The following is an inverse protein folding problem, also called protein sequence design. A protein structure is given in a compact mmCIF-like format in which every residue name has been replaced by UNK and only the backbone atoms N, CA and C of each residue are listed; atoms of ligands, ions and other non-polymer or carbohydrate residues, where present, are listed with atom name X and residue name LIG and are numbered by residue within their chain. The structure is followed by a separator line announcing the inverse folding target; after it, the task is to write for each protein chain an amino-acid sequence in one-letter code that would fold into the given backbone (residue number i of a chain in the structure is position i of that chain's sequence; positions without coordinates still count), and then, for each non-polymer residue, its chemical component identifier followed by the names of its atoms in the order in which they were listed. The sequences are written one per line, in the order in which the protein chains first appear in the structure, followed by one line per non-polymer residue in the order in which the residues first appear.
data_IF_069285158557
#
_entry.id   IF_069285158557
#
_cell.length_a   1.000
_cell.length_b   1.000
_cell.length_c   1.000
_cell.angle_alpha   90.00
_cell.angle_beta   90.00
_cell.angle_gamma   90.00
#
_symmetry.space_group_name_H-M   'P 1'
#
loop_
_entity.id
_entity.type
_entity.pdbx_description
1 polymer ?
#
# COMPACT_ATOMS: atom_id res chain seq x y z
N UNK A 1 11.41 6.61 18.76
CA UNK A 1 12.36 6.36 17.54
C UNK A 1 13.02 7.85 17.14
N UNK A 2 14.28 8.00 16.36
CA UNK A 2 14.57 9.19 16.02
C UNK A 2 14.18 9.07 14.26
N UNK A 3 13.29 10.52 13.66
CA UNK A 3 13.26 10.27 12.27
C UNK A 3 14.00 10.11 11.43
N UNK A 4 15.45 9.87 11.44
CA UNK A 4 16.10 9.20 10.20
C UNK A 4 15.84 7.72 10.44
N UNK A 5 15.69 6.87 12.11
CA UNK A 5 15.34 5.63 11.78
C UNK A 5 13.99 5.44 10.78
N UNK A 6 12.85 6.16 11.09
CA UNK A 6 11.86 5.92 9.99
C UNK A 6 12.14 5.76 8.73
N UNK A 7 13.06 6.86 8.13
CA UNK A 7 13.05 7.24 6.92
C UNK A 7 13.90 6.07 6.30
N UNK A 8 15.02 5.97 7.03
CA UNK A 8 16.09 4.29 7.19
C UNK A 8 15.18 3.38 6.70
N UNK A 9 14.41 3.28 7.61
CA UNK A 9 12.86 1.63 7.14
C UNK A 9 12.37 2.11 6.34
N UNK A 10 11.95 2.94 5.35
CA UNK A 10 10.75 3.15 4.70
C UNK A 10 11.52 3.35 3.21
N UNK A 11 13.33 3.54 3.28
CA UNK A 11 14.17 3.47 1.85
C UNK A 11 14.55 1.67 2.11
N UNK A 12 14.45 1.47 3.26
CA UNK A 12 14.86 -0.14 2.81
C UNK A 12 13.60 -1.04 2.65
N UNK A 13 12.48 -0.62 2.65
CA UNK A 13 11.24 -1.05 2.69
C UNK A 13 11.26 -1.14 0.93
N UNK A 14 11.59 -0.03 0.66
CA UNK A 14 11.43 0.34 -0.75
C UNK A 14 13.06 -0.21 -1.82
N UNK A 15 13.83 -0.34 -0.76
CA UNK A 15 14.66 -1.17 -2.18
C UNK A 15 13.98 -2.51 -1.92
N UNK A 16 13.89 -3.42 -0.87
CA UNK A 16 12.88 -4.53 -1.08
C UNK A 16 12.46 -4.87 -2.06
N UNK A 17 11.21 -3.84 -1.53
CA UNK A 17 9.83 -3.90 -3.14
C UNK A 17 10.76 -4.08 -4.49
N UNK A 18 11.63 -2.77 -4.43
CA UNK A 18 12.06 -2.46 -5.39
C UNK A 18 12.97 -4.13 -6.22
N UNK A 19 13.92 -4.70 -5.37
CA UNK A 19 14.31 -6.02 -5.76
C UNK A 19 13.07 -6.61 -5.86
N UNK A 20 12.15 -7.13 -5.09
CA UNK A 20 10.92 -7.68 -5.58
C UNK A 20 10.17 -7.68 -6.80
N UNK A 21 10.44 -6.62 -6.94
CA UNK A 21 9.17 -6.31 -8.94
C UNK A 21 10.11 -6.70 -9.81
N UNK A 22 11.70 -6.28 -9.19
CA UNK A 22 12.52 -6.75 -10.63
C UNK A 22 13.15 -8.04 -10.38
N UNK A 23 12.63 -9.18 -9.62
CA UNK A 23 13.22 -10.68 -9.35
C UNK A 23 11.31 -10.87 -10.33
N UNK A 24 9.89 -10.26 -9.97
CA UNK A 24 9.15 -10.44 -10.21
C UNK A 24 8.89 -10.68 -11.78
N UNK A 25 9.39 -9.36 -11.94
CA UNK A 25 9.89 -9.14 -13.78
C UNK A 25 10.99 -9.77 -14.70
N UNK A 26 11.76 -10.65 -13.84
CA UNK A 26 12.42 -11.82 -14.53
C UNK A 26 11.69 -12.86 -14.43
N UNK A 27 10.66 -13.16 -13.54
CA UNK A 27 10.13 -14.60 -13.09
C UNK A 27 8.69 -14.23 -12.40
N UNK A 28 7.51 -13.66 -12.86
CA UNK A 28 6.47 -14.27 -12.84
C UNK A 28 5.97 -14.71 -11.19
N UNK A 29 6.22 -16.18 -11.77
CA UNK A 29 5.96 -17.12 -10.69
C UNK A 29 6.75 -17.29 -9.35
N UNK A 30 7.72 -16.19 -9.46
CA UNK A 30 8.48 -15.67 -8.19
C UNK A 30 7.11 -14.75 -7.53
N UNK A 31 6.74 -13.80 -8.60
CA UNK A 31 6.00 -12.69 -7.61
C UNK A 31 4.93 -13.56 -7.40
N UNK A 32 4.24 -13.97 -7.62
CA UNK A 32 3.10 -14.96 -7.48
C UNK A 32 3.42 -15.44 -6.05
N UNK A 33 4.28 -16.31 -6.04
CA UNK A 33 4.64 -16.89 -4.77
C UNK A 33 5.17 -15.98 -3.67
N UNK A 34 5.60 -14.73 -3.95
CA UNK A 34 5.93 -13.93 -2.86
C UNK A 34 4.56 -12.94 -2.58
N UNK A 35 3.88 -13.01 -2.96
CA UNK A 35 1.95 -12.39 -2.96
C UNK A 35 1.69 -13.88 -2.36
N UNK A 36 1.45 -14.84 -2.05
CA UNK A 36 1.41 -15.86 -1.44
C UNK A 36 1.73 -16.23 -0.29
N UNK A 37 3.52 -15.63 -0.17
CA UNK A 37 3.79 -15.72 1.22
C UNK A 37 2.98 -15.25 2.70
N UNK A 38 3.14 -15.65 3.59
CA UNK A 38 3.40 -17.08 3.52
C UNK A 38 2.42 -18.75 3.40
N UNK A 39 1.35 -17.88 3.14
CA UNK A 39 0.16 -19.03 3.13
C UNK A 39 0.95 -20.27 2.24
N UNK A 40 1.39 -20.03 1.07
CA UNK A 40 1.53 -20.92 -0.22
C UNK A 40 2.59 -22.36 0.61
N UNK A 41 3.83 -21.20 1.02
CA UNK A 41 4.74 -22.37 2.03
C UNK A 41 4.14 -22.92 3.10
N UNK A 42 3.43 -22.37 3.72
CA UNK A 42 2.60 -23.52 5.03
C UNK A 42 1.98 -24.36 4.16
N UNK A 43 0.76 -24.19 2.73
CA UNK A 43 0.12 -25.20 2.25
C UNK A 43 1.21 -25.89 1.88
N UNK A 44 1.95 -25.97 1.38
CA UNK A 44 3.08 -26.66 0.76
C UNK A 44 3.88 -27.97 1.89
N UNK A 45 4.09 -27.38 2.68
CA UNK A 45 4.77 -27.75 4.22
C UNK A 45 3.81 -29.10 4.46
N UNK A 46 2.51 -28.44 4.66
CA UNK A 46 1.31 -29.35 5.08
C UNK A 46 1.07 -30.66 4.26
N UNK A 47 0.93 -30.10 2.79
CA UNK A 47 0.60 -31.11 1.64
C UNK A 47 2.15 -32.38 1.70
N UNK A 48 3.15 -31.74 1.89
CA UNK A 48 4.53 -32.55 2.02
C UNK A 48 3.90 -33.46 3.32
N UNK A 49 4.19 -33.36 3.99
CA UNK A 49 4.09 -34.18 5.91
C UNK A 49 2.74 -34.90 5.55
N UNK A 50 2.01 -34.57 5.23
CA UNK A 50 0.45 -35.65 4.56
C UNK A 50 0.76 -36.64 3.86
N UNK A 51 1.48 -36.51 3.07
CA UNK A 51 2.30 -37.69 2.12
C UNK A 51 2.75 -38.71 2.51
N UNK A 52 3.65 -38.12 3.80
CA UNK A 52 4.88 -39.04 4.12
C UNK A 52 4.98 -39.77 5.06
N UNK A 53 3.46 -39.84 5.72
CA UNK A 53 2.91 -40.99 6.85
C UNK A 53 2.16 -40.89 7.68
N UNK A 54 1.91 -41.38 8.94
CA UNK A 54 0.77 -40.80 9.62
C UNK A 54 1.29 -39.81 11.27
N UNK A 55 2.69 -40.60 11.16
CA UNK A 55 3.53 -39.37 12.49
C UNK A 55 3.22 -37.76 11.60
N UNK A 56 4.13 -37.95 10.45
CA UNK A 56 4.47 -36.59 9.85
C UNK A 56 2.83 -36.07 9.74
N UNK A 57 1.74 -36.63 9.25
CA UNK A 57 0.51 -36.59 8.81
C UNK A 57 -0.41 -35.56 10.04
N UNK A 58 0.13 -36.72 11.03
CA UNK A 58 -0.19 -35.52 12.54
C UNK A 58 0.61 -34.17 13.08
N UNK A 59 1.90 -34.09 12.11
CA UNK A 59 2.64 -32.91 12.36
C UNK A 59 2.05 -31.99 11.35
N UNK A 60 1.18 -32.63 10.21
CA UNK A 60 0.71 -31.55 9.18
C UNK A 60 -0.33 -30.61 9.88
N UNK A 61 -1.38 -31.66 10.62
CA UNK A 61 -2.54 -31.38 10.75
C UNK A 61 -2.11 -30.33 12.14
N UNK A 62 -1.12 -30.50 12.91
CA UNK A 62 -0.79 -29.76 13.92
C UNK A 62 -0.21 -28.20 13.66
N UNK A 63 0.24 -28.24 12.69
CA UNK A 63 0.89 -26.89 11.99
C UNK A 63 -0.15 -26.22 11.17
N UNK A 64 -1.16 -26.84 10.47
CA UNK A 64 -2.38 -26.33 10.32
C UNK A 64 -3.74 -25.69 11.42
N UNK A 65 -3.68 -26.81 12.24
CA UNK A 65 -4.25 -25.70 13.59
C UNK A 65 -3.59 -24.83 14.26
N UNK A 66 -2.47 -24.91 14.29
CA UNK A 66 -1.95 -23.86 15.10
C UNK A 66 -2.04 -22.57 14.76
N UNK A 67 -1.62 -22.54 12.98
CA UNK A 67 -1.67 -21.39 11.92
C UNK A 67 -2.52 -21.09 12.20
N UNK A 68 -4.00 -21.41 11.88
CA UNK A 68 -5.67 -20.92 11.64
C UNK A 68 -5.86 -20.64 12.84
N UNK A 69 -5.30 -21.11 14.47
CA UNK A 69 -6.06 -20.78 15.42
C UNK A 69 -4.95 -19.57 15.70
N UNK A 70 -3.93 -19.33 15.63
CA UNK A 70 -2.82 -18.42 16.40
C UNK A 70 -3.93 -16.54 16.49
N UNK A 71 -4.76 -15.93 15.62
CA UNK A 71 -5.02 -15.01 15.63
C UNK A 71 -6.38 -15.01 16.34
N UNK A 72 -6.90 -16.26 17.00
CA UNK A 72 -8.07 -16.36 18.08
C UNK A 72 -7.31 -16.56 19.42
N UNK A 73 -6.02 -17.23 19.82
CA UNK A 73 -5.28 -17.29 20.42
C UNK A 73 -4.68 -16.28 20.98
N UNK A 74 -4.33 -14.93 20.39
CA UNK A 74 -4.24 -14.03 20.59
C UNK A 74 -5.09 -12.87 20.65
N UNK A 75 -5.96 -13.32 20.21
CA UNK A 75 -7.40 -12.44 20.63
C UNK A 75 -7.91 -12.97 22.71
N UNK A 76 -8.08 -14.10 22.78
CA UNK A 76 -8.23 -15.02 24.14
C UNK A 76 -7.12 -14.45 24.51
N UNK A 77 -6.04 -14.16 24.60
CA UNK A 77 -5.20 -13.57 25.64
C UNK A 77 -5.38 -12.17 25.98
N UNK A 78 -5.82 -11.44 25.29
CA UNK A 78 -5.96 -10.06 24.97
C UNK A 78 -7.42 -9.72 25.77
N UNK A 79 -8.57 -11.14 26.06
CA UNK A 79 -9.56 -10.75 26.68
C UNK A 79 -9.31 -11.38 28.65
N UNK A 80 -8.49 -12.30 28.14
CA UNK A 80 -8.27 -12.70 29.68
C UNK A 80 -7.20 -11.32 30.39
N UNK A 81 -6.62 -10.94 29.44
CA UNK A 81 -6.09 -9.37 29.79
C UNK A 81 -6.76 -8.38 30.39
N UNK A 82 -8.34 -8.09 30.19
CA UNK A 82 -8.74 -7.04 29.67
C UNK A 82 -8.62 -6.23 28.92
N UNK A 83 -7.87 -6.38 27.82
CA UNK A 83 -7.42 -5.62 26.82
C UNK A 83 -7.82 -5.28 25.82
N UNK A 84 -9.22 -6.09 25.27
CA UNK A 84 -9.82 -6.76 24.21
C UNK A 84 -10.78 -5.46 24.12
N UNK A 85 -10.94 -5.03 22.48
CA UNK A 85 -11.77 -4.10 22.04
C UNK A 85 -12.32 -4.83 20.83
N UNK A 86 -13.47 -3.69 20.54
CA UNK A 86 -14.07 -4.31 19.38
C UNK A 86 -13.59 -4.16 18.16
N UNK A 87 -12.10 -3.94 17.73
CA UNK A 87 -11.64 -4.38 16.76
C UNK A 87 -10.65 -5.17 16.35
N UNK A 88 -10.71 -6.18 18.16
CA UNK A 88 -10.35 -7.61 17.56
C UNK A 88 -11.14 -8.38 17.35
N UNK A 89 -13.00 -8.38 17.01
CA UNK A 89 -13.60 -9.09 16.44
C UNK A 89 -12.64 -9.44 14.82
N UNK A 90 -12.05 -8.72 14.47
CA UNK A 90 -11.11 -8.84 13.34
C UNK A 90 -10.21 -10.14 13.57
N UNK A 91 -9.75 -10.51 14.45
CA UNK A 91 -8.83 -11.64 14.92
C UNK A 91 -9.48 -13.13 14.58
N UNK A 92 -11.15 -12.83 14.86
CA UNK A 92 -11.74 -14.24 14.61
C UNK A 92 -12.25 -13.91 13.23
N UNK A 93 -12.51 -12.97 12.41
CA UNK A 93 -13.10 -13.32 10.79
C UNK A 93 -10.98 -14.00 10.38
N UNK A 94 -10.19 -13.41 10.83
CA UNK A 94 -8.93 -13.63 9.94
C UNK A 94 -8.20 -14.74 10.41
N UNK A 95 -8.75 -15.94 11.74
CA UNK A 95 -8.39 -17.14 12.32
C UNK A 95 -9.79 -17.95 10.75
N UNK A 96 -11.12 -17.60 10.62
CA UNK A 96 -11.73 -18.32 10.17
C UNK A 96 -11.20 -18.14 8.89
N UNK A 97 -10.97 -17.60 7.84
CA UNK A 97 -10.21 -16.56 6.72
C UNK A 97 -8.95 -17.70 6.48
N UNK A 98 -7.88 -17.76 7.25
CA UNK A 98 -6.82 -18.34 7.52
C UNK A 98 -7.11 -19.85 7.32
N UNK A 99 -7.99 -20.33 7.79
CA UNK A 99 -8.35 -22.08 8.07
C UNK A 99 -9.33 -22.26 6.61
N UNK A 100 -10.05 -21.56 6.31
CA UNK A 100 -10.72 -21.70 4.85
C UNK A 100 -9.17 -21.46 3.76
N UNK A 101 -8.36 -20.19 3.68
CA UNK A 101 -7.27 -20.47 2.77
C UNK A 101 -6.75 -21.68 2.76
N UNK A 102 -6.04 -22.18 3.96
CA UNK A 102 -5.45 -23.37 4.00
C UNK A 102 -6.04 -24.75 3.72
N UNK A 103 -7.48 -24.91 3.84
CA UNK A 103 -8.03 -25.95 3.81
C UNK A 103 -8.32 -26.12 1.95
N UNK A 104 -8.75 -24.65 1.18
CA UNK A 104 -8.65 -24.72 0.16
C UNK A 104 -7.57 -25.26 -0.75
N UNK A 105 -6.74 -24.47 -0.13
CA UNK A 105 -4.79 -24.59 -0.77
C UNK A 105 -4.96 -25.68 -0.81
N UNK A 106 -5.06 -27.08 0.01
CA UNK A 106 -4.82 -27.78 0.72
C UNK A 106 -5.26 -29.15 -0.22
N UNK A 107 -6.77 -28.46 -0.75
CA UNK A 107 -7.52 -29.64 -1.17
C UNK A 107 -7.76 -29.39 -3.21
N UNK A 108 -7.73 -30.45 -3.90
CA UNK A 108 -7.48 -30.20 -5.06
C UNK A 108 -9.10 -30.31 -5.79
N UNK A 109 -9.76 -30.44 -5.17
CA UNK A 109 -11.26 -30.52 -5.57
C UNK A 109 -11.55 -29.12 -5.96
N UNK A 110 -11.03 -28.23 -5.84
CA UNK A 110 -10.70 -26.63 -6.06
C UNK A 110 -10.22 -25.77 -7.10
N UNK A 111 -9.95 -26.90 -8.20
CA UNK A 111 -8.90 -26.38 -9.37
C UNK A 111 -9.65 -25.03 -10.49
N UNK A 112 -10.98 -24.84 -9.99
CA UNK A 112 -11.80 -23.77 -10.37
C UNK A 112 -11.98 -22.61 -9.88
N UNK A 113 -10.89 -21.81 -9.67
CA UNK A 113 -11.12 -20.42 -9.46
C UNK A 113 -10.13 -19.86 -10.49
N UNK A 114 -10.90 -20.43 -11.70
CA UNK A 114 -10.49 -19.25 -13.14
C UNK A 114 -10.76 -18.54 -12.90
N UNK A 115 -10.53 -17.04 -12.52
CA UNK A 115 -10.81 -15.90 -12.77
C UNK A 115 -9.99 -15.79 -14.23
N UNK A 116 -11.15 -15.73 -15.64
CA UNK A 116 -10.46 -16.05 -16.91
C UNK A 116 -10.65 -14.46 -16.82
N UNK A 117 -9.55 -13.64 -16.98
CA UNK A 117 -9.05 -12.53 -17.49
C UNK A 117 -7.88 -12.82 -18.06
N UNK A 118 -7.52 -12.73 -19.58
CA UNK A 118 -6.79 -13.09 -20.51
C UNK A 118 -5.50 -12.20 -20.40
N UNK A 119 -5.29 -11.56 -19.38
CA UNK A 119 -4.46 -10.33 -19.12
C UNK A 119 -3.78 -10.61 -17.64
N UNK A 120 -4.15 -11.84 -16.53
CA UNK A 120 -3.07 -11.91 -15.71
C UNK A 120 -4.00 -13.12 -15.13
N UNK A 121 -2.88 -14.12 -14.95
CA UNK A 121 -2.83 -15.30 -14.41
C UNK A 121 -2.29 -15.44 -13.06
N UNK A 122 -3.46 -14.50 -12.25
CA UNK A 122 -3.28 -14.85 -10.66
C UNK A 122 -3.47 -15.95 -10.09
N UNK A 123 -2.14 -16.88 -9.32
CA UNK A 123 -2.54 -17.95 -9.26
C UNK A 123 -3.31 -17.68 -7.86
N UNK A 124 -4.03 -18.94 -7.82
CA UNK A 124 -4.76 -19.46 -6.47
C UNK A 124 -4.62 -18.72 -5.39
N UNK A 125 -3.26 -19.32 -4.81
CA UNK A 125 -2.83 -19.05 -3.66
C UNK A 125 -2.80 -17.90 -3.30
N UNK A 126 -2.22 -16.58 -4.50
CA UNK A 126 -1.86 -15.05 -4.01
C UNK A 126 -3.68 -14.69 -3.92
N UNK A 127 -4.27 -15.02 -4.58
CA UNK A 127 -6.21 -14.49 -3.89
C UNK A 127 -6.83 -15.03 -2.73
N UNK A 128 -5.99 -15.83 -2.08
CA UNK A 128 -6.65 -16.21 -0.78
C UNK A 128 -5.71 -15.61 -0.23
N UNK A 129 -4.42 -15.11 -0.59
CA UNK A 129 -3.88 -14.93 0.42
C UNK A 129 -4.16 -12.90 0.56
N UNK A 130 -4.25 -12.73 -0.52
CA UNK A 130 -4.66 -11.55 -0.18
C UNK A 130 -5.81 -10.87 -0.02
N UNK A 131 -7.15 -11.92 0.78
CA UNK A 131 -8.06 -11.56 1.93
C UNK A 131 -7.82 -11.63 2.85
N UNK A 132 -6.54 -12.31 3.39
CA UNK A 132 -5.60 -12.68 4.59
C UNK A 132 -5.05 -11.51 4.77
N UNK A 133 -4.57 -10.73 3.90
CA UNK A 133 -3.20 -9.53 4.12
C UNK A 133 -4.81 -8.22 4.29
N UNK A 134 -5.59 -8.39 3.43
CA UNK A 134 -6.96 -7.44 3.83
C UNK A 134 -7.48 -6.91 4.92
N UNK A 135 -8.09 -8.20 5.95
CA UNK A 135 -8.33 -8.38 7.15
C UNK A 135 -6.92 -7.95 8.17
N UNK A 136 -5.74 -8.25 7.94
CA UNK A 136 -4.61 -8.16 8.64
C UNK A 136 -4.38 -6.24 9.16
N UNK A 137 -4.56 -5.94 6.96
CA UNK A 137 -4.27 -4.35 7.45
C UNK A 137 -5.37 -3.47 8.32
N UNK A 138 -6.91 -4.43 7.86
CA UNK A 138 -7.73 -3.44 8.48
C UNK A 138 -7.48 -3.49 9.87
N UNK A 139 -7.56 -4.80 10.33
CA UNK A 139 -7.16 -5.18 12.11
C UNK A 139 -5.73 -3.92 12.49
N UNK A 140 -4.85 -3.92 11.95
CA UNK A 140 -3.81 -2.87 12.19
C UNK A 140 -4.43 -1.26 12.13
N UNK A 141 -4.79 -1.15 10.93
CA UNK A 141 -5.02 0.23 10.54
C UNK A 141 -6.24 0.95 12.07
N UNK A 142 -7.26 0.02 12.65
CA UNK A 142 -8.71 0.30 13.12
C UNK A 142 -7.28 0.57 14.59
N UNK A 143 -6.73 -0.58 14.85
CA UNK A 143 -5.75 -0.47 16.14
C UNK A 143 -4.84 0.92 16.11
N UNK A 144 -4.32 1.35 15.30
CA UNK A 144 -3.46 2.24 15.37
C UNK A 144 -4.27 3.73 15.54
N UNK A 145 -5.49 3.78 14.65
CA UNK A 145 -6.50 4.75 14.95
C UNK A 145 -6.31 4.98 16.53
N UNK A 146 -7.03 3.97 17.09
CA UNK A 146 -6.98 4.33 18.88
C UNK A 146 -6.27 4.31 19.49
N UNK A 147 -5.25 3.68 18.82
CA UNK A 147 -3.82 4.04 19.12
C UNK A 147 -3.51 5.65 19.68
N UNK A 148 -3.54 6.38 18.34
CA UNK A 148 -3.37 7.47 17.99
C UNK A 148 -4.78 8.68 18.96
N UNK A 149 -5.77 8.52 19.21
CA UNK A 149 -6.92 8.95 19.95
C UNK A 149 -6.40 9.07 21.06
N UNK A 150 -5.29 7.78 22.14
CA UNK A 150 -5.36 7.72 23.84
C UNK A 150 -3.91 8.22 23.53
N UNK A 151 -3.42 9.18 22.84
CA UNK A 151 -2.21 9.83 23.53
C UNK A 151 -1.94 11.06 23.34
N UNK A 152 -1.35 11.23 24.73
CA UNK A 152 -1.12 12.85 25.06
C UNK A 152 -0.45 14.11 24.23
N UNK A 153 -0.60 14.88 23.82
CA UNK A 153 -0.31 15.94 22.64
C UNK A 153 1.69 15.80 22.27
N UNK A 154 2.28 15.16 23.17
CA UNK A 154 3.77 15.20 22.90
C UNK A 154 4.13 14.23 22.27
N UNK A 155 3.69 13.24 21.99
CA UNK A 155 3.40 12.06 21.20
C UNK A 155 2.71 11.82 19.33
N UNK A 156 1.65 12.36 19.46
CA UNK A 156 0.90 12.61 18.37
C UNK A 156 1.74 12.57 17.02
N UNK A 157 2.78 13.54 17.09
CA UNK A 157 3.86 13.89 15.95
C UNK A 157 4.26 12.26 15.58
N UNK A 158 4.83 11.49 16.81
CA UNK A 158 5.27 10.30 16.17
C UNK A 158 4.62 9.41 15.54
N UNK A 159 2.97 9.46 16.00
CA UNK A 159 2.25 8.17 15.19
C UNK A 159 2.05 8.73 13.25
N UNK A 160 1.60 10.18 13.44
CA UNK A 160 1.66 10.90 12.13
C UNK A 160 2.46 10.32 11.19
N UNK A 161 3.89 10.24 12.02
CA UNK A 161 4.91 9.76 10.97
C UNK A 161 4.77 8.42 10.94
N UNK A 162 4.51 7.64 11.46
CA UNK A 162 4.26 6.37 11.45
C UNK A 162 3.15 5.81 10.33
N UNK A 163 2.08 6.74 10.36
CA UNK A 163 0.99 6.86 9.53
C UNK A 163 1.46 6.80 8.22
N UNK A 164 2.46 8.24 8.08
CA UNK A 164 2.42 8.84 6.95
C UNK A 164 3.79 7.89 6.15
N UNK A 165 4.81 6.82 7.15
CA UNK A 165 5.74 6.09 6.92
C UNK A 165 4.72 5.24 6.01
N UNK A 166 3.36 4.44 6.40
CA UNK A 166 2.76 3.50 6.14
C UNK A 166 2.09 3.88 4.52
N UNK A 167 1.49 5.13 4.82
CA UNK A 167 1.17 5.98 3.71
C UNK A 167 1.80 5.49 2.58
N UNK A 168 3.17 6.26 2.86
CA UNK A 168 4.53 5.67 2.04
C UNK A 168 4.71 4.61 1.12
N UNK A 169 4.50 4.04 2.17
CA UNK A 169 5.29 2.17 1.70
C UNK A 169 3.97 1.95 0.26
N UNK A 170 2.77 2.09 1.12
CA UNK A 170 1.45 1.39 0.43
C UNK A 170 1.51 2.23 -1.14
N UNK A 171 2.01 3.24 -1.15
CA UNK A 171 1.83 3.88 -2.56
C UNK A 171 3.22 3.89 -3.18
N UNK A 172 4.27 3.36 -2.54
CA UNK A 172 5.54 2.34 -3.58
C UNK A 172 5.24 0.66 -3.65
N UNK A 173 4.89 0.19 -3.10
CA UNK A 173 3.96 -0.86 -3.65
C UNK A 173 3.16 -0.86 -4.63
N UNK A 174 2.00 0.12 -4.69
CA UNK A 174 1.57 0.39 -5.65
C UNK A 174 2.39 0.99 -6.86
N UNK A 175 2.93 1.72 -7.20
CA UNK A 175 4.40 2.24 -8.11
C UNK A 175 5.17 1.20 -8.44
N UNK A 176 5.68 0.24 -7.73
CA UNK A 176 6.45 -0.73 -7.98
C UNK A 176 5.97 -2.17 -8.55
N UNK A 177 5.18 -2.71 -7.45
CA UNK A 177 4.43 -3.85 -7.86
C UNK A 177 3.67 -3.88 -8.47
N UNK A 178 2.49 -2.84 -8.88
CA UNK A 178 1.55 -2.97 -9.90
C UNK A 178 1.50 -2.14 -11.12
N UNK A 179 2.27 -0.70 -11.03
CA UNK A 179 2.14 0.19 -12.18
C UNK A 179 3.71 -0.17 -12.60
N UNK A 180 4.34 -0.39 -12.78
CA UNK A 180 5.22 -0.64 -13.49
C UNK A 180 5.45 -2.25 -14.14
N UNK A 181 5.19 -2.75 -13.45
CA UNK A 181 4.72 -4.36 -14.16
C UNK A 181 3.63 -4.15 -15.22
N UNK A 182 2.72 -3.41 -15.22
CA UNK A 182 1.97 -3.29 -16.20
C UNK A 182 2.30 -2.38 -17.07
N UNK A 183 3.30 -1.21 -17.16
CA UNK A 183 3.76 -0.57 -18.40
C UNK A 183 4.46 -1.89 -19.03
N UNK A 184 5.47 -2.39 -18.24
CA UNK A 184 6.17 -3.59 -18.91
C UNK A 184 5.33 -4.32 -19.50
N UNK A 185 4.63 -4.99 -19.16
CA UNK A 185 3.66 -5.98 -20.14
C UNK A 185 3.18 -5.32 -21.10
N UNK A 186 2.24 -3.94 -20.93
CA UNK A 186 1.46 -3.28 -22.15
C UNK A 186 3.28 -3.25 -23.07
N UNK A 187 3.66 -2.61 -22.81
CA UNK A 187 4.75 -2.01 -23.46
C UNK A 187 4.94 -3.24 -24.67
N UNK A 188 5.36 -4.56 -23.90
CA UNK A 188 5.91 -5.67 -25.00
C UNK A 188 4.72 -5.87 -25.48
N UNK A 189 3.86 -6.46 -24.85
CA UNK A 189 2.51 -6.58 -26.18
C UNK A 189 2.15 -5.87 -27.00
N UNK A 190 2.55 -4.27 -27.21
CA UNK A 190 2.73 -3.32 -28.32
C UNK A 190 3.94 -3.33 -29.00
N UNK A 191 4.82 -4.14 -28.66
CA UNK A 191 5.78 -4.01 -29.46
C UNK A 191 6.27 -5.23 -30.47
N UNK A 192 5.61 -6.28 -30.65
CA UNK A 192 5.78 -6.77 -31.31
C UNK A 192 5.80 -6.30 -33.21
N UNK A 193 6.11 -7.11 -33.54
CA UNK A 193 6.71 -6.38 -35.44
C UNK A 193 5.48 -5.48 -35.47
N UNK A 194 4.59 -5.51 -35.79
CA UNK A 194 2.91 -5.13 -35.78
C UNK A 194 2.29 -3.80 -34.82
N UNK A 195 3.65 -3.52 -34.00
CA UNK A 195 2.99 -2.91 -32.93
C UNK A 195 3.37 -1.48 -33.73
N UNK A 196 2.06 -0.69 -33.47
CA UNK A 196 2.66 0.61 -33.77
C UNK A 196 3.60 1.86 -32.47
N UNK A 197 4.44 2.36 -33.08
CA UNK A 197 5.14 2.94 -32.16
C UNK A 197 4.45 4.39 -31.38
N UNK A 198 3.52 4.44 -31.62
CA UNK A 198 2.30 5.35 -31.48
C UNK A 198 1.64 5.31 -29.73
N UNK A 199 1.17 3.76 -30.16
CA UNK A 199 0.67 3.22 -29.17
C UNK A 199 1.39 3.08 -27.75
N UNK A 200 3.44 2.44 -27.91
CA UNK A 200 3.69 2.49 -27.06
C UNK A 200 4.12 3.87 -26.04
N UNK A 201 3.84 4.71 -26.93
CA UNK A 201 4.08 5.85 -26.23
C UNK A 201 2.77 6.52 -25.49
N UNK A 202 1.44 6.12 -26.14
CA UNK A 202 0.23 5.90 -25.45
C UNK A 202 -0.02 5.26 -24.16
N UNK A 203 0.57 4.35 -23.88
CA UNK A 203 1.15 3.64 -22.35
C UNK A 203 2.11 3.57 -21.38
N UNK A 204 2.91 4.38 -22.00
CA UNK A 204 4.34 5.42 -21.57
C UNK A 204 3.66 6.65 -20.78
N UNK A 205 2.98 7.19 -21.36
CA UNK A 205 1.93 8.32 -21.25
C UNK A 205 1.13 8.42 -19.77
N UNK A 206 0.42 7.08 -20.24
CA UNK A 206 -0.39 6.34 -19.17
C UNK A 206 0.14 6.21 -18.00
N UNK A 207 1.59 5.66 -17.71
CA UNK A 207 1.92 5.05 -16.74
C UNK A 207 2.73 6.67 -15.91
N UNK A 208 2.91 7.11 -16.74
CA UNK A 208 3.21 9.05 -16.29
C UNK A 208 2.38 9.35 -15.46
N UNK A 209 0.96 9.45 -15.70
CA UNK A 209 0.17 9.77 -15.13
C UNK A 209 -0.20 8.91 -13.75
N UNK A 210 0.01 7.77 -14.04
CA UNK A 210 -0.01 7.14 -12.47
C UNK A 210 1.28 7.28 -11.63
N UNK A 211 1.96 7.06 -11.90
CA UNK A 211 3.57 7.54 -11.54
C UNK A 211 3.43 8.70 -11.07
N UNK A 212 3.51 9.39 -11.65
CA UNK A 212 4.37 11.32 -11.37
C UNK A 212 2.96 11.68 -9.51
N UNK A 213 1.91 11.38 -9.91
CA UNK A 213 1.37 11.78 -8.61
C UNK A 213 1.87 10.98 -7.42
N UNK A 214 2.05 10.04 -7.61
CA UNK A 214 2.67 8.72 -6.57
C UNK A 214 3.55 9.15 -6.10
N UNK A 215 4.57 9.51 -6.91
CA UNK A 215 6.18 9.50 -6.92
C UNK A 215 5.80 10.82 -5.64
N UNK A 216 5.50 12.11 -5.90
CA UNK A 216 5.18 13.45 -5.35
C UNK A 216 4.57 13.62 -4.01
N UNK A 217 3.65 12.25 -4.25
CA UNK A 217 2.90 12.17 -2.92
C UNK A 217 4.29 11.49 -1.45
N UNK A 218 4.78 10.84 -2.43
CA UNK A 218 6.02 10.03 -1.19
C UNK A 218 7.11 11.16 -1.00
N UNK A 219 7.45 11.94 -1.68
CA UNK A 219 8.68 12.68 -1.95
C UNK A 219 7.93 14.05 -0.27
N UNK A 220 6.68 14.71 -0.61
CA UNK A 220 6.46 15.17 -0.15
C UNK A 220 5.81 14.72 1.69
N UNK A 221 5.72 13.57 1.74
CA UNK A 221 5.70 13.04 2.98
C UNK A 221 7.46 12.91 3.72
N UNK A 222 8.16 12.58 2.99
CA UNK A 222 9.68 12.63 3.21
C UNK A 222 10.14 13.67 3.85
N UNK A 223 9.32 14.62 2.99
CA UNK A 223 9.62 16.10 3.24
C UNK A 223 9.22 16.78 4.72
N UNK A 224 7.92 16.24 5.32
CA UNK A 224 7.40 16.33 6.27
C UNK A 224 7.97 15.58 7.44
N UNK A 225 8.77 14.98 7.76
CA UNK A 225 9.67 14.42 8.98
C UNK A 225 11.18 14.90 8.78
N UNK A 226 10.60 16.43 8.08
CA UNK A 226 12.15 17.27 8.97
C UNK A 226 11.67 18.38 10.44
N UNK A 227 10.57 17.87 10.90
CA UNK A 227 9.94 18.39 11.99
C UNK A 227 10.67 17.82 13.14
N UNK A 228 11.60 18.15 13.98
CA UNK A 228 12.24 17.92 14.99
C UNK A 228 12.36 18.87 16.09
N UNK A 229 12.47 18.65 17.18
CA UNK A 229 11.49 19.24 18.48
C UNK A 229 12.03 20.69 19.05
N UNK A 230 12.84 21.30 18.64
CA UNK A 230 13.56 22.49 19.05
C UNK A 230 13.26 23.51 18.21
N UNK A 231 12.89 24.43 18.48
CA UNK A 231 11.89 25.78 18.51
C UNK A 231 10.68 26.12 17.92
N UNK A 232 9.59 25.42 18.19
CA UNK A 232 8.05 24.39 17.94
C UNK A 232 7.65 25.67 16.99
N UNK A 233 7.40 27.67 17.44
CA UNK A 233 6.38 27.85 16.79
C UNK A 233 6.96 28.23 15.22
N UNK A 234 8.10 29.16 15.20
CA UNK A 234 8.91 29.30 14.35
C UNK A 234 9.26 28.26 13.23
N UNK A 235 9.40 27.29 13.74
CA UNK A 235 9.69 26.32 12.66
C UNK A 235 8.30 25.23 11.96
N UNK A 236 7.53 25.95 12.63
CA UNK A 236 5.76 25.13 12.01
C UNK A 236 5.32 26.00 10.70
N UNK A 237 5.89 27.30 11.27
CA UNK A 237 5.55 28.03 10.03
C UNK A 237 6.35 28.09 8.97
N UNK A 238 7.35 28.24 9.02
CA UNK A 238 8.17 28.08 8.14
C UNK A 238 7.81 26.46 7.75
N UNK A 239 7.82 25.44 8.09
CA UNK A 239 7.65 24.29 7.68
C UNK A 239 5.96 24.09 6.55
N UNK A 240 5.36 24.73 7.26
CA UNK A 240 3.91 25.00 6.44
C UNK A 240 3.93 26.07 5.42
N UNK A 241 4.77 26.67 5.66
CA UNK A 241 5.03 27.80 4.70
C UNK A 241 5.72 26.94 3.19
N UNK A 242 6.83 25.52 3.44
CA UNK A 242 7.27 24.92 2.75
C UNK A 242 6.71 24.13 1.66
N UNK A 243 6.00 23.29 3.04
CA UNK A 243 4.69 22.25 2.16
C UNK A 243 3.91 22.62 1.57
N UNK A 244 2.97 23.97 1.91
CA UNK A 244 2.08 24.92 1.22
C UNK A 244 2.72 24.93 -0.35
N UNK A 245 3.71 25.83 -0.41
CA UNK A 245 4.36 25.58 -2.07
C UNK A 245 4.26 24.35 -2.45
N UNK A 246 4.99 23.50 -2.01
CA UNK A 246 5.60 22.28 -2.46
C UNK A 246 3.95 21.27 -2.66
N UNK A 247 3.36 21.57 -2.33
CA UNK A 247 2.01 20.94 -1.96
C UNK A 247 1.45 21.53 -3.43
N UNK A 248 1.18 22.63 -3.54
CA UNK A 248 0.52 23.18 -4.50
C UNK A 248 1.34 23.27 -6.31
N UNK A 249 2.51 22.80 -5.76
CA UNK A 249 2.95 22.84 -6.79
C UNK A 249 3.40 21.26 -7.61
N UNK A 250 2.67 20.22 -6.76
CA UNK A 250 2.72 18.82 -6.98
C UNK A 250 1.46 18.75 -7.44
N UNK A 251 0.37 19.79 -6.94
CA UNK A 251 -1.22 19.57 -7.57
C UNK A 251 -0.65 19.63 -9.16
N UNK A 252 -0.24 21.30 -9.12
CA UNK A 252 -0.29 21.76 -10.22
C UNK A 252 0.47 20.81 -11.65
N UNK A 253 1.73 20.13 -11.24
CA UNK A 253 2.18 18.99 -12.05
C UNK A 253 1.52 17.77 -12.19
N UNK A 254 0.56 17.35 -11.24
CA UNK A 254 -0.26 16.21 -11.32
C UNK A 254 -1.53 16.24 -12.26
N UNK A 255 -2.09 17.18 -11.96
CA UNK A 255 -3.41 18.01 -12.74
C UNK A 255 -2.80 18.31 -14.07
N UNK A 256 -1.43 18.58 -14.35
CA UNK A 256 -0.91 18.93 -15.54
C UNK A 256 -0.84 17.51 -16.62
N UNK A 257 0.60 16.58 -16.07
CA UNK A 257 0.25 15.61 -16.28
C UNK A 257 -0.67 14.84 -16.95
N UNK A 258 -2.04 14.33 -15.97
CA UNK A 258 -3.24 14.21 -16.08
C UNK A 258 -3.88 14.77 -17.48
N UNK A 259 -4.16 15.99 -17.30
CA UNK A 259 -4.75 16.83 -18.03
C UNK A 259 -3.85 16.84 -19.89
N UNK A 260 -2.98 16.80 -20.22
CA UNK A 260 -2.49 16.46 -21.04
C UNK A 260 -2.49 15.37 -21.70
N UNK A 261 -2.63 13.99 -20.53
CA UNK A 261 -2.99 12.88 -20.89
C UNK A 261 -4.35 13.03 -21.57
N UNK A 262 -5.39 13.25 -20.94
CA UNK A 262 -6.96 13.39 -20.84
C UNK A 262 -6.82 14.27 -22.21
N UNK A 263 -6.20 15.06 -22.72
CA UNK A 263 -6.20 15.83 -23.84
C UNK A 263 -5.71 15.01 -24.89
N UNK A 264 -4.49 14.40 -25.04
CA UNK A 264 -4.52 13.89 -26.06
C UNK A 264 -5.30 12.55 -26.29
N UNK A 265 -5.41 11.75 -25.11
CA UNK A 265 -6.54 10.70 -25.22
C UNK A 265 -7.74 11.01 -25.94
N UNK A 266 -8.23 12.24 -26.01
CA UNK A 266 -9.35 12.46 -26.90
C UNK A 266 -9.40 12.67 -28.26
N UNK A 267 -7.83 13.28 -29.19
CA UNK A 267 -7.90 13.02 -30.24
C UNK A 267 -7.71 11.86 -30.79
N UNK A 268 -6.89 10.95 -30.16
CA UNK A 268 -6.19 9.59 -30.53
C UNK A 268 -6.81 8.45 -29.65
N UNK A 269 -8.14 8.96 -29.61
CA UNK A 269 -9.07 7.42 -29.01
C UNK A 269 -8.77 6.24 -29.59
N UNK A 270 -8.48 5.60 -30.50
CA UNK A 270 -8.24 4.94 -31.70
C UNK A 270 -6.66 4.01 -31.25
N UNK A 271 -6.18 4.81 -30.81
CA UNK A 271 -5.07 4.37 -30.23
C UNK A 271 -4.80 3.98 -28.96
N UNK A 272 -5.47 4.72 -27.88
CA UNK A 272 -5.93 3.83 -26.55
C UNK A 272 -6.26 2.66 -26.68
N UNK A 273 -5.85 1.75 -26.59
CA UNK A 273 -6.19 0.70 -26.38
C UNK A 273 -6.13 -0.51 -25.13
N UNK A 274 -5.86 0.89 -23.81
CA UNK A 274 -6.46 0.91 -22.85
C UNK A 274 -7.15 1.77 -22.43
N UNK A 275 -8.54 1.91 -22.41
CA UNK A 275 -9.30 2.42 -22.00
C UNK A 275 -9.15 2.73 -20.15
N UNK A 276 -8.30 3.83 -19.84
CA UNK A 276 -7.56 3.49 -18.37
C UNK A 276 -8.07 5.07 -17.63
N UNK A 277 -9.69 4.37 -17.06
CA UNK A 277 -9.97 5.15 -16.00
C UNK A 277 -8.49 5.60 -15.13
N UNK A 278 -9.32 6.87 -14.29
CA UNK A 278 -8.13 7.37 -13.52
C UNK A 278 -8.09 6.16 -12.33
N UNK A 279 -7.12 5.89 -11.82
CA UNK A 279 -6.84 4.10 -10.92
C UNK A 279 -7.08 5.13 -9.09
N UNK A 280 -7.59 4.36 -8.95
CA UNK A 280 -7.88 4.43 -7.56
C UNK A 280 -6.70 5.07 -6.83
N UNK A 281 -5.55 4.47 -7.18
CA UNK A 281 -4.46 5.05 -6.38
C UNK A 281 -3.62 6.74 -6.79
N UNK A 282 -4.17 6.78 -8.30
CA UNK A 282 -3.76 8.10 -8.45
C UNK A 282 -4.58 9.22 -7.66
N UNK A 283 -5.98 8.89 -7.57
CA UNK A 283 -7.01 9.25 -6.58
C UNK A 283 -6.59 9.27 -5.09
N UNK A 284 -5.71 8.47 -4.78
CA UNK A 284 -5.58 8.72 -3.26
C UNK A 284 -4.35 9.41 -2.94
N UNK A 285 -2.97 9.51 -4.12
CA UNK A 285 -2.18 10.06 -4.31
C UNK A 285 -2.47 11.53 -4.09
N UNK A 286 -3.25 12.00 -5.14
CA UNK A 286 -3.98 13.23 -5.01
C UNK A 286 -4.53 13.67 -3.69
N UNK A 287 -5.37 12.91 -3.46
CA UNK A 287 -5.61 13.40 -2.01
C UNK A 287 -4.75 13.74 -1.24
N UNK A 288 -3.92 12.98 -0.72
CA UNK A 288 -2.72 13.00 0.09
C UNK A 288 -2.01 14.27 -0.11
N UNK A 289 -1.39 14.67 -1.37
CA UNK A 289 -1.07 15.68 -1.77
C UNK A 289 -1.90 17.26 -1.25
N UNK A 290 -2.88 16.67 -1.86
CA UNK A 290 -4.11 17.80 -1.42
C UNK A 290 -4.43 18.14 0.44
N UNK A 291 -4.59 17.08 1.32
CA UNK A 291 -4.77 17.20 2.56
C UNK A 291 -3.27 17.76 3.08
N UNK A 292 -1.87 17.93 2.86
CA UNK A 292 -1.14 18.40 3.55
C UNK A 292 -1.13 19.88 2.50
N UNK A 293 -1.47 20.18 1.62
CA UNK A 293 -2.06 21.61 1.29
C UNK A 293 -3.29 22.19 2.24
N UNK A 294 -4.28 21.67 2.56
CA UNK A 294 -5.15 22.00 3.35
C UNK A 294 -4.19 22.59 4.79
N UNK A 295 -3.62 21.35 5.62
CA UNK A 295 -3.27 21.21 7.02
C UNK A 295 -2.09 22.47 6.57
N UNK A 296 -0.97 22.80 6.07
CA UNK A 296 -0.24 23.49 5.76
C UNK A 296 -1.31 25.12 5.61
N UNK A 297 -2.25 24.86 4.86
CA UNK A 297 -2.97 26.08 4.97
C UNK A 297 -3.73 27.11 6.05
N UNK A 298 -4.33 25.93 6.76
CA UNK A 298 -4.73 26.28 7.96
C UNK A 298 -3.70 26.51 9.37
N UNK A 299 -2.83 25.93 9.36
CA UNK A 299 -1.80 26.53 10.03
C UNK A 299 -1.33 27.98 10.03
N UNK A 300 -1.19 28.25 8.43
CA UNK A 300 -0.76 29.23 8.44
C UNK A 300 -2.07 30.88 8.74
N UNK A 301 -2.76 30.43 8.66
CA UNK A 301 -4.29 31.10 8.53
C UNK A 301 -4.43 31.60 10.20
N UNK A 302 -4.22 30.35 10.87
CA UNK A 302 -4.53 30.61 12.14
C UNK A 302 -3.38 31.64 12.92
N UNK A 303 -1.83 31.24 12.27
CA UNK A 303 -0.89 32.05 12.93
C UNK A 303 -1.11 33.12 12.55
N UNK A 304 -1.65 33.73 11.33
CA UNK A 304 -2.10 35.21 10.69
C UNK A 304 -3.41 35.30 11.62
N UNK A 305 -4.31 34.84 11.94
CA UNK A 305 -5.12 35.19 13.45
C UNK A 305 -4.81 35.32 14.11
N UNK A 306 -3.62 34.84 14.73
CA UNK A 306 -3.02 34.76 16.39
C UNK A 306 -2.34 36.29 16.31
N UNK A 307 -1.43 36.80 15.13
CA UNK A 307 -0.91 37.72 15.03
C UNK A 307 -1.64 39.20 14.47
N UNK A 308 -2.56 39.03 14.18
CA UNK A 308 -3.87 39.84 14.32
C UNK A 308 -4.89 40.40 15.60
N UNK A 309 -4.69 39.28 16.48
CA UNK A 309 -5.28 39.53 17.38
C UNK A 309 -4.70 39.73 18.82
N UNK A 310 -3.41 39.78 18.66
CA UNK A 310 -2.46 40.38 19.55
C UNK A 310 -2.42 41.56 19.20
N UNK A 311 -2.53 42.08 17.97
CA UNK A 311 -2.73 43.97 17.64
C UNK A 311 -3.62 44.49 17.75
N UNK A 312 -4.67 44.17 18.23
CA UNK A 312 -5.80 44.65 18.66
C UNK A 312 -5.54 44.85 20.29
N UNK A 313 -5.20 44.12 20.87
CA UNK A 313 -4.69 44.20 22.10
C UNK A 313 -3.81 45.09 22.93
#
# INVERSE_FOLDING_TARGET
MKAKNIRLIILVSMIVLLVLAAIGYLNGAVYSTFLAFPFQQIIMLVSFLSTKGVILNGIGIFVYLAVTLLPFVYLVDKVLKGRANVEDLLLILLSITIGYSLYVGLNPVSEHIQIDSKEFVIERYTVISMVNYWILISYLAIKLIRNVEKIDSNNSILYIQYLLAFVSLVIIVNIIGVELPNYIMQSKAMGDPNGNGLNIAFVFLSFLTRMVPSLLAVILIFRSFELNRKNIEVRIVRFAQRIKKLSRLFLMISFGVIGVHSFISVFFIDYVASKNMISMAQLASLIVIFAFYIISNTILKNKELEEESRLIV
#
